data_IF_066070917516
#
_entry.id   IF_066070917516
#
_cell.length_a   1.000
_cell.length_b   1.000
_cell.length_c   1.000
_cell.angle_alpha   90.00
_cell.angle_beta   90.00
_cell.angle_gamma   90.00
#
_symmetry.space_group_name_H-M   'P 1'
#
loop_
_entity.id
_entity.type
_entity.pdbx_description
1 polymer ?
#
# COMPACT_ATOMS: atom_id res chain seq x y z
N UNK A 1 -11.58 23.01 -14.73
CA UNK A 1 -10.12 22.14 -14.10
C UNK A 1 -9.58 23.33 -13.70
N UNK A 2 -8.42 23.55 -12.12
CA UNK A 2 -7.40 24.34 -12.01
C UNK A 2 -6.31 23.71 -12.67
N UNK A 3 -5.75 23.95 -13.31
CA UNK A 3 -4.51 23.48 -14.15
C UNK A 3 -3.18 23.52 -12.91
N UNK A 4 -2.76 22.58 -12.52
CA UNK A 4 -1.37 22.97 -11.65
C UNK A 4 -0.39 23.39 -12.62
N UNK A 5 -0.15 24.47 -12.59
CA UNK A 5 0.91 25.43 -12.91
C UNK A 5 1.75 24.88 -12.92
N UNK A 6 2.43 23.74 -12.26
CA UNK A 6 4.25 23.28 -11.94
C UNK A 6 3.53 21.63 -11.46
N UNK A 7 4.22 20.38 -12.04
CA UNK A 7 4.05 19.47 -11.61
C UNK A 7 5.41 19.44 -10.36
N UNK A 8 5.05 18.75 -9.54
CA UNK A 8 5.95 18.63 -8.10
C UNK A 8 6.99 17.68 -9.07
N UNK A 9 8.29 17.75 -8.46
CA UNK A 9 9.38 16.75 -8.53
C UNK A 9 9.11 15.45 -8.08
N UNK A 10 9.82 14.59 -8.60
CA UNK A 10 9.69 13.46 -7.23
C UNK A 10 10.72 13.21 -6.39
N UNK A 11 10.76 13.79 -5.66
CA UNK A 11 12.06 13.50 -4.36
C UNK A 11 11.54 12.73 -3.46
N UNK A 12 12.86 12.26 -2.47
CA UNK A 12 12.73 10.98 -1.33
C UNK A 12 12.35 9.98 -1.36
N UNK A 13 11.77 8.93 -0.27
CA UNK A 13 11.10 8.05 -0.27
C UNK A 13 9.96 7.99 -0.12
N UNK A 14 9.15 7.46 -0.88
CA UNK A 14 7.73 6.76 -0.76
C UNK A 14 7.11 5.67 0.03
N UNK A 15 6.67 5.95 0.74
CA UNK A 15 6.00 4.80 2.03
C UNK A 15 4.35 4.75 1.22
N UNK A 16 4.47 3.17 0.95
CA UNK A 16 3.37 2.49 0.76
C UNK A 16 2.81 1.74 2.00
N UNK A 17 1.78 2.77 2.37
CA UNK A 17 0.59 1.74 3.40
C UNK A 17 -0.23 0.91 3.12
N UNK A 18 -0.36 -0.61 3.09
CA UNK A 18 -1.27 -1.23 2.56
C UNK A 18 -2.31 -2.13 3.84
N UNK A 19 -3.23 -1.58 4.86
CA UNK A 19 -4.79 -2.25 5.17
C UNK A 19 -4.53 -3.64 4.83
N UNK A 20 -4.59 -4.59 5.52
CA UNK A 20 -4.44 -5.76 5.02
C UNK A 20 -3.41 -6.44 4.00
N UNK A 21 -2.41 -6.59 4.94
CA UNK A 21 -0.94 -7.14 4.52
C UNK A 21 -0.56 -8.48 4.13
N UNK A 22 -2.17 -8.84 3.51
CA UNK A 22 -2.28 -10.23 3.15
C UNK A 22 -1.61 -10.77 1.90
N UNK A 23 -2.25 -11.47 0.78
CA UNK A 23 -1.67 -12.31 -0.13
C UNK A 23 -1.42 -11.06 -1.32
N UNK A 24 -2.19 -10.39 -1.65
CA UNK A 24 -2.37 -9.17 -2.60
C UNK A 24 -0.74 -8.05 -2.50
N UNK A 25 -1.16 -7.55 -0.88
CA UNK A 25 0.47 -6.75 -0.37
C UNK A 25 1.54 -7.69 -0.51
N UNK A 26 1.27 -8.71 0.13
CA UNK A 26 3.04 -9.63 -0.05
C UNK A 26 3.21 -9.59 -1.36
N UNK A 27 2.39 -10.03 -2.18
CA UNK A 27 2.50 -10.38 -3.38
C UNK A 27 3.54 -9.02 -4.37
N UNK A 28 2.72 -7.95 -4.08
CA UNK A 28 3.04 -6.40 -4.38
C UNK A 28 4.26 -6.63 -4.27
N UNK A 29 4.57 -6.35 -2.49
CA UNK A 29 5.79 -6.18 -1.71
C UNK A 29 7.01 -6.50 -2.58
N UNK A 30 6.78 -8.41 -2.24
CA UNK A 30 7.82 -9.27 -2.88
C UNK A 30 7.86 -9.50 -4.19
N UNK A 31 7.29 -8.98 -5.05
CA UNK A 31 7.14 -8.81 -6.70
C UNK A 31 8.54 -7.26 -6.64
N UNK A 32 8.17 -6.44 -5.93
CA UNK A 32 9.09 -5.26 -6.06
C UNK A 32 10.65 -5.71 -5.33
N UNK A 33 10.54 -6.05 -4.41
CA UNK A 33 11.82 -6.88 -4.28
C UNK A 33 12.86 -7.86 -5.13
N UNK A 34 11.66 -8.39 -5.58
CA UNK A 34 12.46 -9.43 -6.70
C UNK A 34 12.73 -8.43 -7.39
N UNK A 35 12.34 -7.67 -7.90
CA UNK A 35 12.81 -6.71 -8.77
C UNK A 35 14.13 -5.58 -8.99
N UNK A 36 14.06 -5.06 -7.51
CA UNK A 36 14.92 -4.33 -7.23
C UNK A 36 16.24 -4.93 -7.25
N UNK A 37 15.80 -6.54 -6.95
CA UNK A 37 17.07 -7.62 -6.58
C UNK A 37 17.61 -7.82 -7.88
N UNK A 38 17.17 -7.98 -9.28
CA UNK A 38 17.32 -8.17 -10.42
C UNK A 38 17.13 -9.52 -10.42
N UNK A 39 16.05 -10.33 -9.58
CA UNK A 39 15.18 -11.60 -9.65
C UNK A 39 13.98 -11.72 -10.64
N UNK A 40 13.10 -10.47 -11.12
CA UNK A 40 12.12 -9.92 -12.06
C UNK A 40 12.25 -9.11 -12.81
N UNK A 41 11.10 -9.18 -13.62
CA UNK A 41 10.88 -8.28 -14.55
C UNK A 41 9.34 -7.31 -14.26
N UNK A 42 9.21 -6.00 -14.30
CA UNK A 42 7.97 -5.73 -14.13
C UNK A 42 6.91 -5.91 -14.83
N UNK A 43 6.56 -7.31 -15.18
CA UNK A 43 5.69 -7.58 -15.92
C UNK A 43 4.12 -7.75 -15.62
N UNK A 44 3.36 -6.77 -16.49
CA UNK A 44 1.93 -6.20 -16.52
C UNK A 44 2.21 -4.92 -15.28
N UNK A 45 3.30 -4.18 -15.08
CA UNK A 45 2.89 -3.06 -14.61
C UNK A 45 2.89 -1.71 -15.45
N UNK A 46 1.67 -1.79 -16.07
CA UNK A 46 1.50 -0.36 -16.71
C UNK A 46 2.77 1.13 -16.54
N UNK A 47 3.00 1.54 -15.54
CA UNK A 47 3.54 2.37 -15.38
C UNK A 47 5.33 2.05 -15.74
N UNK A 48 5.71 0.99 -15.87
CA UNK A 48 7.30 0.35 -15.52
C UNK A 48 7.47 0.18 -17.35
N UNK A 49 6.49 -0.39 -17.61
CA UNK A 49 6.22 -1.00 -19.08
C UNK A 49 5.57 -0.71 -20.28
N UNK A 50 4.71 0.28 -19.83
CA UNK A 50 3.64 0.79 -20.69
C UNK A 50 4.42 2.25 -21.50
N UNK A 51 3.73 2.42 -22.43
CA UNK A 51 3.73 3.77 -23.29
C UNK A 51 2.83 4.84 -23.40
N UNK A 52 2.91 5.91 -23.41
CA UNK A 52 1.98 6.72 -23.94
C UNK A 52 2.04 7.94 -25.08
N UNK A 53 0.75 7.29 -26.18
CA UNK A 53 1.08 7.67 -27.07
C UNK A 53 0.87 9.74 -26.88
N UNK A 54 1.89 10.38 -27.87
CA UNK A 54 1.43 11.65 -28.01
C UNK A 54 1.30 11.94 -29.22
N UNK A 55 -0.03 12.61 -29.57
CA UNK A 55 0.09 13.10 -30.65
C UNK A 55 -1.04 12.32 -31.68
N UNK A 56 -0.57 12.30 -33.35
CA UNK A 56 -1.40 11.04 -33.94
C UNK A 56 -1.03 10.19 -34.00
N UNK A 57 -1.74 9.10 -34.44
CA UNK A 57 -0.96 7.38 -34.71
C UNK A 57 0.35 7.83 -35.41
N UNK A 58 0.35 8.65 -36.79
CA UNK A 58 1.22 8.71 -37.59
C UNK A 58 2.68 9.32 -37.21
N UNK A 59 2.41 9.85 -35.84
CA UNK A 59 3.29 10.81 -35.53
C UNK A 59 4.71 9.50 -34.53
N UNK A 60 4.28 8.43 -34.48
CA UNK A 60 5.06 7.72 -34.13
C UNK A 60 5.94 7.88 -32.67
N UNK A 61 5.60 8.59 -32.13
CA UNK A 61 5.61 9.30 -30.88
C UNK A 61 4.95 8.68 -29.49
N UNK A 62 5.91 7.30 -29.29
CA UNK A 62 5.05 6.69 -28.23
C UNK A 62 6.32 6.88 -26.56
N UNK A 63 6.85 7.48 -26.12
CA UNK A 63 7.85 7.07 -25.18
C UNK A 63 6.98 5.69 -24.14
N UNK A 64 8.11 5.36 -23.24
CA UNK A 64 7.54 4.68 -21.95
C UNK A 64 7.19 5.64 -20.84
N UNK A 65 5.56 5.43 -20.28
CA UNK A 65 5.46 6.33 -19.46
C UNK A 65 6.12 6.59 -18.02
N UNK A 66 7.11 6.00 -17.92
CA UNK A 66 8.17 6.10 -16.59
C UNK A 66 9.17 7.11 -17.08
N UNK A 67 9.62 7.55 -18.22
CA UNK A 67 10.51 8.40 -19.03
C UNK A 67 9.64 9.71 -19.44
N UNK A 68 7.42 9.22 -19.41
CA UNK A 68 7.48 11.03 -19.51
C UNK A 68 6.60 11.47 -18.63
N UNK A 69 6.36 10.98 -17.39
CA UNK A 69 6.17 11.34 -16.12
C UNK A 69 7.07 11.35 -15.07
N UNK A 70 7.56 12.17 -13.95
CA UNK A 70 8.18 11.93 -12.95
C UNK A 70 7.24 11.40 -12.08
N UNK A 71 7.93 9.92 -11.78
CA UNK A 71 6.61 8.68 -10.95
C UNK A 71 8.33 8.71 -9.57
N UNK A 72 7.71 8.14 -8.49
CA UNK A 72 8.44 7.87 -7.65
C UNK A 72 9.16 6.44 -8.62
N UNK A 73 10.95 5.93 -7.95
CA UNK A 73 11.71 5.05 -8.62
C UNK A 73 11.08 3.86 -7.79
N UNK A 74 11.23 2.45 -8.66
CA UNK A 74 11.02 1.21 -7.32
C UNK A 74 11.79 1.28 -6.09
N UNK A 75 13.17 1.81 -6.52
CA UNK A 75 13.71 1.62 -5.22
C UNK A 75 13.41 2.60 -4.41
N UNK A 76 12.58 3.75 -4.35
CA UNK A 76 12.52 4.88 -3.73
C UNK A 76 11.04 4.36 -2.69
N UNK A 77 10.50 3.04 -3.29
CA UNK A 77 9.38 2.92 -2.03
C UNK A 77 9.91 1.97 -0.69
N UNK A 78 9.36 2.38 -0.49
CA UNK A 78 9.26 1.64 1.46
C UNK A 78 7.73 1.24 1.77
N UNK A 79 7.70 0.23 2.29
CA UNK A 79 6.35 -0.70 2.67
C UNK A 79 5.94 -0.98 3.82
N UNK A 80 4.88 -0.50 4.29
CA UNK A 80 4.41 -1.15 5.86
C UNK A 80 2.80 -1.28 5.45
N UNK A 81 2.07 -1.27 6.56
CA UNK A 81 0.89 -1.38 6.82
C UNK A 81 0.21 -2.26 8.06
N UNK A 82 -0.90 -2.46 8.03
CA UNK A 82 -1.81 -3.11 9.18
C UNK A 82 -2.11 -4.55 8.97
N UNK A 83 -1.98 -4.88 9.66
CA UNK A 83 -2.81 -6.73 9.21
C UNK A 83 -3.95 -7.46 10.95
N UNK A 84 -4.51 -7.87 10.48
CA UNK A 84 -4.93 -8.56 11.59
C UNK A 84 -4.60 -9.95 12.29
N UNK A 85 -3.21 -10.35 11.64
CA UNK A 85 -2.42 -11.42 12.21
C UNK A 85 -1.07 -10.45 12.03
N UNK A 86 0.03 -11.36 13.12
CA UNK A 86 1.23 -10.78 13.43
C UNK A 86 2.15 -10.96 11.97
N UNK A 87 2.01 -12.21 11.17
CA UNK A 87 2.94 -12.74 9.91
C UNK A 87 3.99 -11.28 9.54
N UNK A 88 5.12 -11.70 9.47
CA UNK A 88 6.17 -10.37 8.64
C UNK A 88 5.41 -11.22 7.17
N UNK A 89 6.20 -10.17 6.12
CA UNK A 89 5.99 -10.43 5.10
C UNK A 89 6.35 -11.50 4.06
N UNK A 90 7.55 -12.18 4.79
CA UNK A 90 8.02 -13.21 4.03
C UNK A 90 7.09 -14.28 4.69
N UNK A 91 6.52 -14.58 5.79
CA UNK A 91 5.49 -15.70 6.27
C UNK A 91 4.38 -15.88 5.75
N UNK A 92 4.19 -14.37 5.50
CA UNK A 92 2.21 -14.43 4.63
C UNK A 92 2.32 -14.54 3.48
N UNK A 93 3.76 -13.99 2.45
CA UNK A 93 4.16 -14.35 1.24
C UNK A 93 4.10 -15.57 0.88
N UNK A 94 5.07 -16.31 1.96
CA UNK A 94 5.09 -17.94 1.50
C UNK A 94 4.12 -18.92 1.83
N UNK A 95 2.81 -18.18 2.47
CA UNK A 95 1.56 -18.60 3.30
C UNK A 95 0.47 -18.60 1.83
N UNK A 96 0.93 -17.44 1.12
CA UNK A 96 0.10 -17.02 0.28
C UNK A 96 0.01 -17.71 -0.83
N UNK A 97 1.08 -18.65 -1.43
CA UNK A 97 1.67 -19.34 -2.83
C UNK A 97 1.61 -18.57 -3.56
N UNK A 98 2.14 -17.42 -4.21
CA UNK A 98 1.81 -16.65 -5.06
C UNK A 98 3.15 -16.71 -5.66
N UNK A 99 3.97 -16.40 -5.39
CA UNK A 99 5.77 -16.60 -5.86
C UNK A 99 6.10 -17.86 -5.40
N UNK A 100 7.17 -18.31 -6.42
CA UNK A 100 7.87 -19.69 -5.81
C UNK A 100 8.73 -19.51 -4.55
N UNK A 101 8.69 -20.41 -3.86
CA UNK A 101 9.31 -20.55 -2.38
C UNK A 101 10.91 -19.87 -2.83
N UNK A 102 11.55 -19.99 -3.90
CA UNK A 102 13.33 -20.31 -4.23
C UNK A 102 13.12 -18.35 -4.38
N UNK A 103 12.18 -17.49 -4.80
CA UNK A 103 12.18 -16.81 -5.26
C UNK A 103 11.95 -15.51 -3.59
N UNK A 104 11.79 -16.05 -2.87
CA UNK A 104 10.94 -15.68 -1.66
C UNK A 104 12.03 -15.77 -0.50
N UNK A 105 13.02 -17.17 -0.27
CA UNK A 105 13.88 -17.47 0.10
C UNK A 105 15.39 -16.48 -0.12
N UNK A 106 15.42 -16.29 -1.50
CA UNK A 106 16.23 -15.19 -1.73
C UNK A 106 15.91 -13.87 -1.35
N UNK A 107 14.64 -13.37 -1.16
CA UNK A 107 14.22 -12.25 -0.50
C UNK A 107 14.30 -12.38 1.02
N UNK A 108 14.42 -13.49 1.78
CA UNK A 108 13.61 -13.78 3.07
C UNK A 108 14.33 -12.35 3.69
N UNK A 109 15.84 -11.77 4.35
CA UNK A 109 16.19 -10.94 4.89
C UNK A 109 15.52 -9.13 4.68
N UNK A 110 14.99 -8.42 3.63
CA UNK A 110 14.15 -7.73 3.69
C UNK A 110 13.03 -8.18 3.96
N UNK A 111 12.34 -8.93 3.42
CA UNK A 111 11.01 -9.48 3.58
C UNK A 111 10.48 -9.56 5.33
N UNK A 112 11.65 -10.58 6.25
CA UNK A 112 10.92 -10.62 7.23
C UNK A 112 11.31 -9.03 8.14
N UNK A 113 12.10 -8.50 7.31
CA UNK A 113 11.59 -7.20 8.33
C UNK A 113 10.70 -5.93 8.35
N UNK A 114 10.14 -6.86 7.42
CA UNK A 114 8.32 -5.58 7.32
C UNK A 114 7.19 -6.14 7.95
N UNK A 115 7.00 -5.70 9.22
CA UNK A 115 5.94 -6.57 9.65
C UNK A 115 4.42 -5.33 9.72
N UNK A 116 3.76 -6.43 9.86
CA UNK A 116 2.21 -5.42 9.98
C UNK A 116 2.14 -5.05 11.29
N UNK A 117 1.75 -3.94 11.43
CA UNK A 117 1.02 -2.83 12.85
C UNK A 117 -0.16 -3.34 12.70
N UNK A 118 -0.72 -3.41 14.03
CA UNK A 118 -2.32 -3.99 14.72
C UNK A 118 -3.16 -3.02 13.65
N UNK A 119 -3.85 -4.07 13.77
CA UNK A 119 -4.92 -3.41 12.61
C UNK A 119 -6.47 -3.05 13.52
N UNK A 120 -7.02 -1.83 13.05
CA UNK A 120 -8.10 -1.43 13.33
C UNK A 120 -9.27 -2.39 13.00
N UNK A 121 -9.92 -3.57 13.70
CA UNK A 121 -10.67 -4.62 13.15
C UNK A 121 -12.05 -4.39 13.82
N UNK A 122 -12.98 -4.69 12.98
CA UNK A 122 -14.15 -5.21 13.59
C UNK A 122 -15.00 -5.82 12.68
N UNK A 123 -15.19 -7.17 13.61
CA UNK A 123 -15.63 -8.68 13.13
C UNK A 123 -17.01 -8.02 12.27
N UNK A 124 -18.15 -7.06 12.77
CA UNK A 124 -19.34 -6.94 12.26
C UNK A 124 -19.20 -6.19 10.64
N UNK A 125 -17.71 -5.84 10.10
CA UNK A 125 -17.30 -5.66 9.10
C UNK A 125 -17.14 -7.18 8.30
N UNK A 126 -16.62 -7.73 8.63
CA UNK A 126 -16.11 -8.90 7.94
C UNK A 126 -15.87 -10.20 8.51
N UNK A 127 -17.58 -10.71 8.89
CA UNK A 127 -17.83 -11.68 9.07
C UNK A 127 -17.16 -13.06 9.74
N UNK A 128 -16.66 -13.29 8.85
CA UNK A 128 -15.97 -14.96 8.42
C UNK A 128 -13.92 -14.66 8.93
N UNK A 129 -13.68 -13.85 9.31
CA UNK A 129 -12.53 -13.15 10.21
C UNK A 129 -12.27 -13.16 11.66
N UNK A 130 -11.34 -13.77 12.08
CA UNK A 130 -10.93 -13.52 13.33
C UNK A 130 -9.46 -13.02 13.41
N UNK A 131 -9.43 -12.06 14.14
CA UNK A 131 -7.82 -10.80 14.49
C UNK A 131 -7.56 -11.36 15.45
N UNK A 132 -6.08 -11.40 15.61
CA UNK A 132 -5.28 -11.69 16.85
C UNK A 132 -4.62 -10.07 17.16
N UNK A 133 -3.56 -9.98 15.99
CA UNK A 133 -3.28 -8.54 15.91
C UNK A 133 -3.76 -7.34 15.50
N UNK A 134 -4.87 -6.96 16.53
CA UNK A 134 -5.87 -5.83 16.50
C UNK A 134 -5.43 -4.91 18.03
N UNK A 135 -5.64 -3.49 17.20
CA UNK A 135 -6.00 -2.57 18.30
C UNK A 135 -7.13 -2.43 19.34
N UNK A 136 -7.30 -1.91 20.26
CA UNK A 136 -8.27 -1.78 21.23
C UNK A 136 -7.81 -0.57 21.80
N UNK A 137 -9.61 0.13 21.67
CA UNK A 137 -9.63 1.59 22.46
C UNK A 137 -11.05 1.74 22.68
N UNK A 138 -11.75 2.46 23.47
CA UNK A 138 -13.23 2.63 23.90
C UNK A 138 -13.66 3.10 23.07
N UNK A 139 -13.15 3.92 21.99
CA UNK A 139 -14.49 4.68 21.27
C UNK A 139 -13.82 4.70 19.72
N UNK A 140 -14.29 4.72 18.63
CA UNK A 140 -13.36 5.18 17.00
C UNK A 140 -12.66 5.51 16.99
N UNK A 141 -12.87 7.26 17.72
CA UNK A 141 -12.16 8.59 17.70
C UNK A 141 -10.27 7.60 18.12
N UNK A 142 -10.59 7.35 19.38
CA UNK A 142 -9.06 6.99 19.62
C UNK A 142 -8.60 5.85 18.80
N UNK A 143 -8.88 4.45 18.30
CA UNK A 143 -8.92 3.98 17.11
C UNK A 143 -8.22 4.49 16.06
N UNK A 144 -9.27 5.68 15.48
CA UNK A 144 -8.06 6.72 14.55
C UNK A 144 -7.09 7.37 14.45
N UNK A 145 -7.23 7.80 16.24
CA UNK A 145 -5.59 8.74 16.46
C UNK A 145 -4.82 7.77 16.29
N UNK A 146 -5.14 6.21 16.80
CA UNK A 146 -3.77 5.47 17.08
C UNK A 146 -3.34 5.34 15.14
N UNK A 147 -4.65 4.80 14.55
CA UNK A 147 -3.77 4.89 13.22
C UNK A 147 -3.01 6.19 12.89
N UNK A 148 -3.59 7.17 12.88
CA UNK A 148 -2.92 8.64 12.93
C UNK A 148 -1.46 8.34 13.15
N UNK A 149 -0.84 8.38 14.20
CA UNK A 149 0.17 7.75 15.03
C UNK A 149 0.64 6.81 14.24
N UNK A 150 0.46 6.01 14.01
CA UNK A 150 1.17 4.83 13.01
C UNK A 150 1.47 5.65 11.61
N UNK A 151 0.57 6.59 11.36
CA UNK A 151 1.01 6.72 9.48
C UNK A 151 2.22 8.01 9.97
N UNK A 152 2.15 8.44 11.27
CA UNK A 152 3.28 9.61 11.04
C UNK A 152 4.31 8.99 11.79
N UNK A 153 4.38 8.12 13.05
CA UNK A 153 5.55 7.32 13.52
C UNK A 153 6.68 6.88 12.03
N UNK A 154 5.70 5.55 11.11
CA UNK A 154 5.66 5.25 10.13
C UNK A 154 6.79 5.98 9.17
N UNK A 155 5.95 7.30 8.71
CA UNK A 155 6.95 8.30 7.71
C UNK A 155 8.16 8.56 8.54
N UNK A 156 8.27 9.28 9.74
CA UNK A 156 9.49 9.22 10.37
C UNK A 156 10.53 8.75 10.94
N UNK A 157 10.54 7.32 10.92
CA UNK A 157 11.23 6.11 11.17
C UNK A 157 11.49 5.71 10.16
N UNK A 158 11.09 5.81 8.72
CA UNK A 158 11.34 5.77 7.75
C UNK A 158 11.95 6.48 7.22
N UNK A 159 12.36 7.72 6.98
CA UNK A 159 12.37 8.88 6.04
C UNK A 159 11.85 9.57 5.23
N UNK A 160 10.39 9.27 5.23
CA UNK A 160 9.91 9.20 3.88
C UNK A 160 9.15 10.24 3.87
N UNK A 161 9.46 11.07 2.20
CA UNK A 161 8.65 12.20 2.64
C UNK A 161 7.23 12.38 2.34
N UNK A 162 6.77 11.75 1.29
CA UNK A 162 5.47 11.21 1.17
C UNK A 162 5.09 9.88 1.52
N UNK A 163 3.63 9.79 1.93
CA UNK A 163 2.84 8.42 1.91
C UNK A 163 1.74 8.68 1.14
N UNK A 164 1.52 7.15 0.33
CA UNK A 164 0.07 6.71 0.31
C UNK A 164 -0.12 5.74 0.79
N UNK A 165 -1.47 5.72 0.95
CA UNK A 165 -2.41 4.33 1.56
C UNK A 165 -3.16 3.57 0.33
N UNK A 166 -3.23 2.63 0.65
CA UNK A 166 -3.79 1.17 -1.01
C UNK A 166 -4.30 0.39 -0.05
N UNK A 167 -6.12 0.09 0.58
CA UNK A 167 -6.59 -0.39 1.21
C UNK A 167 -6.20 -2.16 0.30
N UNK A 168 -6.08 -2.89 1.19
CA UNK A 168 -5.75 -4.50 0.49
C UNK A 168 -6.65 -5.53 1.69
N UNK A 169 -7.20 -4.73 2.94
CA UNK A 169 -8.07 -5.58 3.56
C UNK A 169 -9.05 -6.46 2.84
N UNK A 170 -9.78 -6.97 3.63
CA UNK A 170 -11.01 -8.34 2.93
C UNK A 170 -12.15 -7.33 2.90
N UNK A 171 -13.23 -7.53 1.57
CA UNK A 171 -14.19 -6.74 1.54
C UNK A 171 -14.78 -6.52 3.04
N UNK A 172 -15.56 -5.62 3.06
CA UNK A 172 -16.73 -5.25 4.28
C UNK A 172 -17.75 -5.47 3.55
N UNK A 173 -18.80 -5.70 4.57
CA UNK A 173 -20.37 -5.29 4.23
C UNK A 173 -20.27 -4.06 3.71
N UNK A 174 -21.56 -3.91 3.22
CA UNK A 174 -22.14 -2.15 2.57
C UNK A 174 -22.62 -2.14 3.71
N UNK A 175 -22.50 -0.87 4.06
CA UNK A 175 -23.14 0.40 4.86
C UNK A 175 -24.06 1.37 4.32
N UNK A 176 -25.14 1.57 4.74
CA UNK A 176 -26.16 2.40 3.70
C UNK A 176 -25.96 3.68 4.56
N UNK A 177 -25.38 4.69 3.84
CA UNK A 177 -25.28 5.91 4.99
C UNK A 177 -26.46 6.40 5.32
N UNK A 178 -26.16 7.09 6.68
CA UNK A 178 -27.39 7.44 7.70
C UNK A 178 -26.49 8.99 7.97
N UNK A 179 -27.38 9.45 8.98
CA UNK A 179 -27.07 11.34 9.18
C UNK A 179 -25.79 11.71 9.63
N UNK A 180 -25.17 10.47 10.27
CA UNK A 180 -23.42 10.78 10.66
C UNK A 180 -22.46 11.03 9.42
N UNK A 181 -22.96 10.34 8.33
CA UNK A 181 -21.89 10.31 6.82
C UNK A 181 -22.08 11.90 6.06
N UNK A 182 -23.26 12.45 6.19
CA UNK A 182 -23.65 13.70 5.64
C UNK A 182 -22.33 14.40 5.10
N UNK A 183 -21.67 15.04 6.10
CA UNK A 183 -20.66 16.03 6.81
C UNK A 183 -19.38 15.83 7.05
N UNK A 184 -18.67 16.28 7.27
CA UNK A 184 -17.05 15.89 7.75
C UNK A 184 -17.31 16.35 9.08
N UNK A 185 -17.64 17.32 9.96
CA UNK A 185 -18.18 17.58 10.72
C UNK A 185 -19.15 16.63 11.92
N UNK A 186 -20.03 16.40 11.24
CA UNK A 186 -21.07 15.62 11.98
C UNK A 186 -20.31 14.04 12.21
N UNK A 187 -19.34 13.31 11.27
CA UNK A 187 -18.60 12.44 10.87
C UNK A 187 -17.64 11.78 11.53
N UNK A 188 -17.16 13.20 12.36
CA UNK A 188 -16.11 13.62 13.12
C UNK A 188 -16.65 13.66 14.80
N UNK A 189 -17.92 13.51 14.60
CA UNK A 189 -18.63 13.32 16.16
C UNK A 189 -19.09 12.32 16.55
N UNK A 190 -19.54 11.08 15.32
CA UNK A 190 -20.10 10.08 15.41
C UNK A 190 -18.89 8.49 16.03
#
# INVERSE_FOLDING_TARGET
MNKPDTIQPVTGKLGVLMPGMGAVATTFIAGVEAIKAGLGKPIGSLTQMGTIRLGKRTDGTSPMIKDFVPLAGLEDLVFGGWDVFEDDVYAAASHAGVLEQKTLDALKEPLSKIKPMKAVFDQNYVKRLEGSHVKSAATKWELAEMAREDIRSFKSDNGCDRLVMIWCGSTEIFLTPTPVHETIEIFEQG
#
